data_IF_142263523161
#
_entry.id   IF_142263523161
#
_cell.length_a   1.000
_cell.length_b   1.000
_cell.length_c   1.000
_cell.angle_alpha   90.00
_cell.angle_beta   90.00
_cell.angle_gamma   90.00
#
_symmetry.space_group_name_H-M   'P 1'
#
loop_
_entity.id
_entity.type
_entity.pdbx_description
1 polymer ?
#
# COMPACT_ATOMS: atom_id res chain seq x y z
N UNK A 1 -4.07 -16.03 -12.06
CA UNK A 1 -4.93 -15.08 -11.30
C UNK A 1 -6.37 -15.26 -11.17
N UNK A 2 -6.62 -13.81 -10.02
CA UNK A 2 -7.82 -14.33 -9.36
C UNK A 2 -8.96 -13.82 -10.47
N UNK A 3 -10.18 -14.59 -10.44
CA UNK A 3 -11.33 -14.13 -10.89
C UNK A 3 -11.49 -12.17 -10.95
N UNK A 4 -11.58 -12.31 -9.99
CA UNK A 4 -11.61 -10.75 -9.51
C UNK A 4 -10.65 -9.58 -10.41
N UNK A 5 -9.65 -9.83 -10.83
CA UNK A 5 -8.79 -9.47 -11.30
C UNK A 5 -9.14 -9.61 -13.19
N UNK A 6 -9.32 -10.68 -13.58
CA UNK A 6 -9.86 -11.08 -14.87
C UNK A 6 -11.61 -9.89 -14.93
N UNK A 7 -12.45 -9.85 -14.15
CA UNK A 7 -13.80 -8.92 -13.96
C UNK A 7 -13.28 -7.57 -14.23
N UNK A 8 -12.29 -7.68 -13.64
CA UNK A 8 -11.45 -5.88 -13.60
C UNK A 8 -10.42 -5.48 -14.84
N UNK A 9 -10.42 -6.28 -15.91
CA UNK A 9 -9.26 -6.62 -17.04
C UNK A 9 -8.28 -6.38 -16.57
N UNK A 10 -7.42 -6.58 -15.31
CA UNK A 10 -6.42 -6.61 -14.85
C UNK A 10 -5.14 -7.76 -15.57
N UNK A 11 -4.14 -7.11 -16.22
CA UNK A 11 -2.78 -7.83 -16.76
C UNK A 11 -1.68 -7.93 -15.79
N UNK A 12 -0.96 -8.90 -15.84
CA UNK A 12 0.34 -8.83 -15.31
C UNK A 12 0.44 -8.68 -14.18
N UNK A 13 -0.63 -9.40 -12.79
CA UNK A 13 -0.65 -9.37 -11.84
C UNK A 13 0.47 -9.87 -11.24
N UNK A 14 0.98 -9.04 -10.21
CA UNK A 14 2.16 -9.87 -9.53
C UNK A 14 1.80 -9.58 -7.98
N UNK A 15 2.14 -10.19 -6.94
CA UNK A 15 2.04 -10.18 -5.84
C UNK A 15 3.54 -10.49 -5.07
N UNK A 16 3.80 -10.10 -4.36
CA UNK A 16 4.69 -9.76 -3.17
C UNK A 16 4.94 -9.67 -2.19
N UNK A 17 5.11 -10.30 -1.04
CA UNK A 17 4.84 -10.16 0.40
C UNK A 17 6.67 -10.01 1.41
N UNK A 18 6.76 -8.77 1.66
CA UNK A 18 8.14 -8.66 2.53
C UNK A 18 8.41 -8.11 3.57
N UNK A 19 8.71 -8.33 4.39
CA UNK A 19 9.18 -8.05 5.82
C UNK A 19 9.62 -6.44 6.18
N UNK A 20 8.78 -5.66 6.98
CA UNK A 20 9.23 -4.52 7.35
C UNK A 20 8.87 -3.34 6.07
N UNK A 21 9.28 -1.94 5.86
CA UNK A 21 8.27 -1.26 4.64
C UNK A 21 9.48 -0.72 3.83
N UNK A 22 10.49 -1.36 3.50
CA UNK A 22 11.44 -0.89 2.56
C UNK A 22 11.33 -1.27 0.87
N UNK A 23 10.14 -2.22 1.02
CA UNK A 23 9.74 -2.89 -0.39
C UNK A 23 8.69 -1.59 -0.89
N UNK A 24 8.21 -0.82 -0.08
CA UNK A 24 6.68 -0.11 -0.75
C UNK A 24 7.52 0.80 -0.92
N UNK A 25 8.23 1.91 0.22
CA UNK A 25 9.62 2.94 -0.19
C UNK A 25 10.03 2.95 -1.55
N UNK A 26 10.38 1.79 -1.74
CA UNK A 26 11.20 1.37 -3.15
C UNK A 26 10.12 1.63 -4.44
N UNK A 27 8.92 0.68 -4.17
CA UNK A 27 7.77 0.87 -4.91
C UNK A 27 7.44 2.16 -5.09
N UNK A 28 7.33 3.21 -3.90
CA UNK A 28 6.60 4.55 -4.18
C UNK A 28 7.53 5.45 -5.00
N UNK A 29 9.21 5.04 -5.14
CA UNK A 29 10.14 5.77 -5.47
C UNK A 29 10.28 5.52 -7.44
N UNK A 30 9.54 3.92 -7.66
CA UNK A 30 9.48 3.75 -8.90
C UNK A 30 8.09 4.23 -9.73
N UNK A 31 7.02 4.43 -8.93
CA UNK A 31 6.35 5.26 -9.40
C UNK A 31 6.16 6.84 -8.74
N UNK A 32 6.92 7.45 -9.11
CA UNK A 32 7.27 8.82 -8.66
C UNK A 32 6.82 9.73 -9.40
N UNK A 33 6.78 9.35 -10.39
CA UNK A 33 5.54 10.53 -11.53
C UNK A 33 4.36 10.46 -11.23
N UNK A 34 3.21 9.72 -10.32
CA UNK A 34 2.16 9.16 -10.07
C UNK A 34 1.81 9.40 -8.54
N UNK A 35 0.13 10.08 -8.73
CA UNK A 35 -0.17 10.36 -7.47
C UNK A 35 -0.96 9.31 -6.79
N UNK A 36 -0.96 8.86 -5.23
CA UNK A 36 -1.18 8.04 -4.55
C UNK A 36 -2.46 8.61 -3.87
N UNK A 37 -3.80 7.84 -3.73
CA UNK A 37 -4.49 7.85 -2.14
C UNK A 37 -3.78 6.94 -0.97
N UNK A 38 -4.05 7.52 -0.22
CA UNK A 38 -3.37 6.85 1.16
C UNK A 38 -4.51 6.84 2.22
N UNK A 39 -4.96 5.68 2.84
CA UNK A 39 -5.71 5.44 3.73
C UNK A 39 -5.14 5.00 4.80
N UNK A 40 -5.02 5.92 5.91
CA UNK A 40 -4.16 5.53 7.25
C UNK A 40 -5.04 5.11 8.31
N UNK A 41 -5.06 5.19 9.80
CA UNK A 41 -5.79 4.55 10.88
C UNK A 41 -7.08 5.49 10.66
N UNK A 42 -6.90 7.05 10.31
CA UNK A 42 -8.45 7.88 11.02
C UNK A 42 -8.86 8.67 9.56
N UNK A 43 -7.46 8.44 8.69
CA UNK A 43 -7.79 9.84 7.82
C UNK A 43 -7.19 9.12 6.40
N UNK A 44 -8.35 9.40 5.85
CA UNK A 44 -8.03 9.11 3.69
C UNK A 44 -7.53 10.78 3.08
N UNK A 45 -6.37 10.26 1.86
CA UNK A 45 -5.83 11.30 1.64
C UNK A 45 -5.52 10.82 0.30
N UNK A 46 -5.79 11.99 -1.04
CA UNK A 46 -6.13 11.82 -2.20
C UNK A 46 -4.84 12.45 -3.07
N UNK A 47 -4.37 12.36 -4.42
CA UNK A 47 -3.30 13.33 -4.70
C UNK A 47 -2.15 13.38 -4.42
N UNK A 48 -1.35 12.82 -3.31
CA UNK A 48 -0.54 12.67 -2.75
C UNK A 48 0.40 12.34 -3.78
N UNK A 49 2.05 13.24 -3.83
CA UNK A 49 3.12 12.67 -4.38
C UNK A 49 3.81 11.48 -3.44
N UNK A 50 5.05 11.20 -4.06
CA UNK A 50 5.62 9.93 -3.39
C UNK A 50 6.48 10.65 -2.21
N UNK A 51 6.88 12.09 -2.28
CA UNK A 51 7.36 12.38 -1.09
C UNK A 51 6.22 12.68 0.09
N UNK A 52 5.44 13.36 -0.61
CA UNK A 52 4.27 13.65 0.71
C UNK A 52 3.90 12.21 0.89
N UNK A 53 3.67 11.12 0.37
CA UNK A 53 3.03 10.01 0.71
C UNK A 53 4.06 9.36 1.72
N UNK A 54 5.61 9.13 1.75
CA UNK A 54 6.28 8.70 2.50
C UNK A 54 5.93 9.41 3.91
N UNK A 55 6.07 10.97 3.94
CA UNK A 55 5.82 11.66 5.07
C UNK A 55 4.74 11.38 5.85
N UNK A 56 3.55 11.31 5.08
CA UNK A 56 2.23 10.76 5.65
C UNK A 56 2.37 8.72 6.34
N UNK A 57 3.11 7.98 5.94
CA UNK A 57 3.54 6.90 6.17
C UNK A 57 4.01 7.03 7.23
N UNK A 58 4.90 8.08 7.78
CA UNK A 58 6.15 8.06 8.47
C UNK A 58 5.27 8.20 9.62
N UNK A 59 4.22 10.02 9.56
CA UNK A 59 3.52 10.42 10.52
C UNK A 59 2.84 9.17 11.21
N UNK A 60 2.34 8.44 10.49
CA UNK A 60 0.84 7.49 11.06
C UNK A 60 1.80 6.53 11.62
N UNK A 61 2.97 5.59 10.98
CA UNK A 61 4.02 4.83 12.09
C UNK A 61 4.76 5.07 13.25
N UNK A 62 5.25 6.79 13.19
CA UNK A 62 5.62 7.40 14.00
C UNK A 62 4.41 7.67 15.67
N UNK A 63 2.83 7.98 15.36
CA UNK A 63 1.82 7.99 15.82
C UNK A 63 1.56 6.52 16.50
N UNK A 64 2.42 5.71 15.72
CA UNK A 64 1.37 3.83 16.84
C UNK A 64 2.54 3.38 17.59
N UNK A 65 2.67 2.84 18.94
CA UNK A 65 3.72 2.34 19.96
C UNK A 65 4.57 2.01 18.87
N UNK A 66 5.62 1.71 19.30
CA UNK A 66 6.68 1.22 18.71
C UNK A 66 6.94 0.00 18.22
N UNK A 67 6.14 -0.93 19.17
CA UNK A 67 6.53 -2.36 19.46
C UNK A 67 5.61 -3.14 17.55
N UNK A 68 5.38 -2.41 16.88
CA UNK A 68 4.56 -3.43 15.53
C UNK A 68 5.65 -4.02 14.92
N UNK A 69 5.79 -4.95 14.24
CA UNK A 69 6.78 -5.93 13.45
C UNK A 69 5.91 -5.30 12.17
N UNK A 70 5.95 -4.65 10.82
CA UNK A 70 5.44 -4.25 9.83
C UNK A 70 5.63 -5.81 8.40
N UNK A 71 4.49 -5.73 8.21
CA UNK A 71 4.92 -6.29 6.59
C UNK A 71 4.34 -5.59 5.92
N UNK A 72 4.95 -5.58 4.56
CA UNK A 72 4.24 -5.04 3.23
C UNK A 72 3.84 -5.73 1.97
N UNK A 73 2.27 -6.29 2.10
CA UNK A 73 2.13 -6.71 0.67
C UNK A 73 1.98 -6.03 -0.48
N UNK A 74 2.53 -5.91 -1.34
CA UNK A 74 2.52 -5.51 -2.90
C UNK A 74 1.81 -6.52 -3.73
N UNK A 75 0.79 -5.70 -4.58
CA UNK A 75 0.15 -5.89 -5.95
C UNK A 75 0.51 -5.05 -7.06
N UNK A 76 1.12 -5.13 -7.80
CA UNK A 76 1.41 -4.21 -9.25
C UNK A 76 0.44 -5.04 -10.44
N UNK A 77 -0.09 -3.92 -11.18
CA UNK A 77 -0.67 -4.55 -12.24
C UNK A 77 -1.27 -3.67 -13.42
N UNK A 78 -1.13 -4.04 -14.47
CA UNK A 78 -1.54 -3.05 -15.55
C UNK A 78 -3.28 -3.43 -15.43
N UNK A 79 -3.79 -1.76 -15.36
CA UNK A 79 -5.43 -1.38 -15.18
C UNK A 79 -5.65 -1.92 -17.37
N UNK A 80 -6.82 -2.25 -17.08
CA UNK A 80 -7.56 -2.02 -18.23
C UNK A 80 -7.13 -0.86 -19.53
N UNK A 81 -6.94 0.26 -19.11
CA UNK A 81 -5.93 1.12 -19.85
C UNK A 81 -5.02 1.12 -20.49
N UNK A 82 -4.52 0.24 -20.05
CA UNK A 82 -2.51 -0.38 -20.22
C UNK A 82 -1.74 0.56 -18.92
N UNK A 83 -2.57 1.17 -18.08
CA UNK A 83 -1.79 1.90 -16.92
C UNK A 83 -0.97 1.46 -16.19
N UNK A 84 0.27 1.31 -15.59
CA UNK A 84 0.67 0.17 -13.87
C UNK A 84 0.33 0.68 -13.18
N UNK A 85 -0.34 0.07 -12.38
CA UNK A 85 -0.93 0.26 -10.85
C UNK A 85 -0.56 -0.50 -9.75
N UNK A 86 -0.11 0.40 -8.86
CA UNK A 86 0.11 -0.40 -7.18
C UNK A 86 -0.45 -0.26 -6.33
N UNK A 87 -0.81 -1.44 -5.43
CA UNK A 87 -1.66 -1.09 -4.28
C UNK A 87 -0.51 -1.67 -2.87
N UNK A 88 -0.58 -1.36 -1.91
CA UNK A 88 0.78 -1.33 -1.07
C UNK A 88 -0.46 -1.25 -0.04
N UNK A 89 -0.41 -2.81 0.75
CA UNK A 89 -0.78 -3.24 1.96
C UNK A 89 0.46 -3.03 2.96
N UNK A 90 0.55 -2.24 4.10
CA UNK A 90 1.27 -1.92 5.53
C UNK A 90 0.67 -2.51 6.67
N UNK A 91 0.98 -3.90 6.82
CA UNK A 91 0.57 -4.76 7.98
C UNK A 91 0.96 -4.70 9.16
N UNK A 92 0.69 -3.70 10.47
CA UNK A 92 1.38 -3.77 11.69
C UNK A 92 0.92 -5.05 12.51
N UNK A 93 1.47 -5.61 13.11
CA UNK A 93 1.14 -6.72 14.29
C UNK A 93 1.66 -6.34 15.15
N UNK A 94 0.70 -6.55 16.20
CA UNK A 94 1.13 -6.26 17.60
C UNK A 94 1.30 -7.60 19.13
N UNK A 95 2.57 -7.88 18.36
CA UNK A 95 3.05 -9.07 19.15
C UNK A 95 2.05 -10.27 19.14
N UNK A 96 2.80 -11.55 19.45
CA UNK A 96 2.28 -12.96 18.95
C UNK A 96 1.41 -13.56 19.32
N UNK A 97 0.19 -12.91 19.53
CA UNK A 97 -1.52 -13.31 20.17
C UNK A 97 -2.58 -13.56 19.25
N UNK A 98 -2.98 -14.74 18.72
CA UNK A 98 -4.01 -15.27 17.98
C UNK A 98 -4.00 -14.42 16.68
N UNK A 99 -4.82 -15.24 15.99
CA UNK A 99 -5.37 -15.02 14.64
C UNK A 99 -5.79 -13.77 14.35
N UNK A 100 -6.43 -12.88 15.36
CA UNK A 100 -7.41 -11.67 15.40
C UNK A 100 -6.60 -11.11 16.64
N UNK A 101 -5.98 -10.26 16.31
CA UNK A 101 -5.76 -9.21 17.24
C UNK A 101 -5.97 -7.71 16.81
N UNK A 102 -6.89 -7.08 17.56
CA UNK A 102 -7.88 -5.63 17.43
C UNK A 102 -6.80 -4.53 17.64
N UNK A 103 -5.68 -4.90 17.71
CA UNK A 103 -5.09 -4.29 17.46
C UNK A 103 -3.76 -3.67 16.28
N UNK A 104 -4.42 -5.13 15.84
CA UNK A 104 -3.29 -5.31 13.92
C UNK A 104 -3.94 -3.84 13.24
N UNK A 105 -3.19 -2.98 12.35
CA UNK A 105 -2.90 -2.28 11.87
C UNK A 105 -3.31 -2.23 10.35
N UNK A 106 -4.11 -2.14 9.64
CA UNK A 106 -3.43 -1.99 7.79
C UNK A 106 -3.57 -0.62 8.01
N UNK A 107 -2.23 -0.05 6.74
CA UNK A 107 -2.15 1.18 6.44
C UNK A 107 -2.39 0.66 4.66
N UNK A 108 -3.11 1.33 3.59
CA UNK A 108 -3.41 1.13 1.94
C UNK A 108 -3.12 2.05 0.91
N UNK A 109 -2.15 2.24 0.21
CA UNK A 109 -1.76 2.99 -0.08
C UNK A 109 -2.47 2.46 -1.47
N UNK A 110 -2.41 3.48 -2.85
CA UNK A 110 -2.92 2.86 -3.75
C UNK A 110 -2.46 4.45 -5.29
N UNK A 111 -1.98 3.81 -6.15
CA UNK A 111 -1.81 4.26 -7.11
C UNK A 111 -3.29 4.83 -7.55
N UNK A 112 -3.39 6.14 -7.65
CA UNK A 112 -4.55 6.89 -8.59
C UNK A 112 -4.59 6.46 -10.01
N UNK A 113 -5.81 6.64 -10.26
CA UNK A 113 -5.67 6.84 -12.01
C UNK A 113 -5.39 7.91 -12.48
N UNK A 114 -4.83 8.44 -13.39
CA UNK A 114 -4.41 9.49 -14.28
C UNK A 114 -5.85 10.14 -14.49
N UNK A 115 -5.94 11.26 -14.61
CA UNK A 115 -7.19 12.13 -15.01
C UNK A 115 -6.79 12.16 -16.57
N UNK A 116 -7.22 11.48 -17.29
CA UNK A 116 -6.67 12.12 -18.73
C UNK A 116 -7.74 13.02 -19.90
#
# INVERSE_FOLDING_TARGET
MSLVDSLKGRKNVIFQENEGVNSAIHLINDFRDRTFTFKGLKKKYSGLDGASLLKRIQEEMDSMLILYRYRTKIKTYIDKRGIAQAEIRLLGKASTMSRYNPLDVELLVKTEIPNL
#
